data_IF_732964969910
#
_entry.id   IF_732964969910
#
_cell.length_a   1.000
_cell.length_b   1.000
_cell.length_c   1.000
_cell.angle_alpha   90.00
_cell.angle_beta   90.00
_cell.angle_gamma   90.00
#
_symmetry.space_group_name_H-M   'P 1'
#
loop_
_entity.id
_entity.type
_entity.pdbx_description
1 polymer ?
#
# COMPACT_ATOMS: atom_id res chain seq x y z
N UNK A 1 1.94 14.89 19.33
CA UNK A 1 1.83 15.30 18.31
C UNK A 1 1.69 14.94 17.81
N UNK A 2 2.04 14.94 17.62
CA UNK A 2 1.98 15.14 16.85
C UNK A 2 1.90 14.73 16.30
N UNK A 3 2.40 15.07 15.96
CA UNK A 3 2.51 14.73 15.27
C UNK A 3 2.39 15.34 14.80
N UNK A 4 2.13 15.48 15.62
CA UNK A 4 1.99 16.05 14.55
C UNK A 4 2.42 16.35 13.96
N UNK A 5 1.72 16.37 14.04
CA UNK A 5 2.56 17.14 13.50
C UNK A 5 2.76 17.41 13.13
N UNK A 6 2.96 17.60 13.43
CA UNK A 6 3.67 18.09 12.72
C UNK A 6 3.98 17.87 12.39
N UNK A 7 4.37 17.81 13.12
CA UNK A 7 4.90 18.11 12.37
C UNK A 7 5.60 18.57 11.46
N UNK A 8 6.26 18.82 10.73
CA UNK A 8 7.08 19.86 10.19
C UNK A 8 6.48 19.77 8.70
N UNK A 9 6.36 20.79 8.12
CA UNK A 9 5.38 20.58 6.58
C UNK A 9 6.46 19.80 5.89
N UNK A 10 7.80 20.41 5.74
CA UNK A 10 8.74 19.11 5.02
C UNK A 10 8.44 17.80 5.30
N UNK A 11 8.62 17.44 6.14
CA UNK A 11 8.34 16.17 6.61
C UNK A 11 7.02 15.23 6.63
N UNK A 12 6.14 16.26 6.84
CA UNK A 12 4.74 15.66 6.59
C UNK A 12 4.22 15.73 5.31
N UNK A 13 5.45 16.35 4.57
CA UNK A 13 5.10 16.13 3.12
C UNK A 13 6.06 15.23 2.11
N UNK A 14 6.70 14.35 3.40
CA UNK A 14 7.48 12.88 2.69
C UNK A 14 6.75 11.81 3.23
N UNK A 15 5.54 12.09 3.87
CA UNK A 15 5.01 10.30 4.15
C UNK A 15 3.70 10.52 4.96
N UNK A 16 2.90 9.75 4.88
CA UNK A 16 1.28 9.55 5.15
C UNK A 16 1.15 8.12 5.91
N UNK A 17 0.96 7.98 6.87
CA UNK A 17 0.16 6.99 7.09
C UNK A 17 -1.25 6.31 8.05
N UNK A 18 -2.16 5.66 7.75
CA UNK A 18 -3.07 5.34 8.30
C UNK A 18 -3.57 4.48 8.82
N UNK A 19 -4.53 4.19 9.81
CA UNK A 19 -5.04 2.47 10.03
C UNK A 19 -6.15 2.85 10.16
N UNK A 20 -6.82 1.27 8.95
CA UNK A 20 -8.34 1.49 9.30
C UNK A 20 -9.11 -0.32 8.63
N UNK A 21 -10.18 -0.13 8.77
CA UNK A 21 -10.77 -1.50 8.71
C UNK A 21 -11.38 -1.07 7.12
N UNK A 22 -10.87 -2.18 6.82
CA UNK A 22 -11.37 -2.05 4.61
C UNK A 22 -13.02 -1.94 4.78
N UNK A 23 -13.34 -1.31 3.71
CA UNK A 23 -14.63 -1.38 3.94
C UNK A 23 -15.19 -1.15 2.17
N UNK A 24 -16.19 -1.02 2.49
CA UNK A 24 -16.57 -0.26 0.80
C UNK A 24 -16.41 0.47 0.14
N UNK A 25 -15.84 1.22 0.78
CA UNK A 25 -15.41 2.77 0.09
C UNK A 25 -14.26 2.74 0.35
N UNK A 26 -13.57 1.98 0.72
CA UNK A 26 -12.32 2.34 1.68
C UNK A 26 -10.82 2.53 0.45
N UNK A 27 -11.31 1.15 -0.78
CA UNK A 27 -10.61 1.86 -2.00
C UNK A 27 -10.41 3.17 -2.46
N UNK A 28 -12.12 3.18 -3.08
CA UNK A 28 -12.22 4.76 -3.37
C UNK A 28 -11.36 5.85 -2.68
N UNK A 29 -11.29 5.88 -1.35
CA UNK A 29 -10.97 6.89 -0.38
C UNK A 29 -9.27 6.79 -0.42
N UNK A 30 -8.92 5.41 -0.30
CA UNK A 30 -7.37 5.41 -0.42
C UNK A 30 -6.92 5.99 -1.75
N UNK A 31 -7.51 5.80 -2.58
CA UNK A 31 -7.22 6.21 -4.31
C UNK A 31 -6.98 7.62 -4.22
N UNK A 32 -7.76 8.19 -4.01
CA UNK A 32 -8.31 9.72 -3.54
C UNK A 32 -6.91 10.43 -2.52
N UNK A 33 -6.69 9.70 -1.50
CA UNK A 33 -5.39 10.06 -0.80
C UNK A 33 -4.45 10.10 -1.58
N UNK A 34 -3.84 8.63 -2.07
CA UNK A 34 -2.50 8.49 -2.97
C UNK A 34 -2.86 9.83 -3.85
N UNK A 35 -3.67 10.13 -4.83
CA UNK A 35 -3.49 11.08 -5.99
C UNK A 35 -3.38 12.48 -5.54
N UNK A 36 -3.72 12.96 -4.12
CA UNK A 36 -3.69 13.73 -3.61
C UNK A 36 -2.08 14.10 -3.27
N UNK A 37 -1.22 13.01 -2.75
CA UNK A 37 -0.09 13.67 -2.54
C UNK A 37 0.61 13.18 -3.26
N UNK A 38 0.29 12.34 -4.55
CA UNK A 38 1.01 12.09 -5.75
C UNK A 38 1.37 13.66 -6.66
N UNK A 39 -0.20 14.40 -6.62
CA UNK A 39 -0.20 15.62 -6.72
C UNK A 39 1.08 16.90 -6.44
N UNK A 40 0.73 16.09 -4.80
CA UNK A 40 1.42 17.53 -4.31
C UNK A 40 3.25 17.43 -4.19
N UNK A 41 3.19 15.92 -4.35
CA UNK A 41 4.99 15.73 -4.80
C UNK A 41 5.55 15.75 -6.09
N UNK A 42 4.50 16.15 -6.83
CA UNK A 42 4.93 16.07 -8.55
C UNK A 42 5.31 14.76 -9.30
N UNK A 43 4.43 13.76 -8.71
CA UNK A 43 4.49 12.30 -9.34
C UNK A 43 3.29 12.20 -9.66
N UNK A 44 2.32 12.78 -10.49
CA UNK A 44 1.06 12.42 -10.81
C UNK A 44 0.81 11.27 -11.93
N UNK A 45 2.31 11.63 -12.76
CA UNK A 45 2.17 10.60 -13.49
C UNK A 45 2.32 8.87 -13.02
N UNK A 46 2.40 8.74 -11.43
CA UNK A 46 2.59 7.53 -11.40
C UNK A 46 1.12 7.60 -10.49
N UNK A 47 -0.15 8.19 -10.67
CA UNK A 47 -0.87 7.76 -10.11
C UNK A 47 -1.76 6.42 -10.49
N UNK A 48 -1.88 6.04 -11.88
CA UNK A 48 -2.75 5.01 -11.85
C UNK A 48 -1.96 3.50 -12.39
N UNK A 49 -1.23 3.58 -12.00
CA UNK A 49 -0.23 2.08 -11.63
C UNK A 49 -0.06 2.15 -9.90
N UNK A 50 -0.03 2.92 -9.04
CA UNK A 50 0.24 3.01 -8.10
C UNK A 50 -1.29 3.03 -7.27
N UNK A 51 -2.06 3.62 -8.07
CA UNK A 51 -3.45 3.57 -7.53
C UNK A 51 -4.15 1.60 -7.74
N UNK A 52 -3.38 1.02 -8.69
CA UNK A 52 -4.22 -0.40 -9.22
C UNK A 52 -3.58 -1.07 -8.36
N UNK A 53 -1.82 -1.13 -7.81
CA UNK A 53 -1.51 -1.65 -7.12
C UNK A 53 -1.71 -1.73 -5.61
N UNK A 54 -1.89 -0.84 -5.04
CA UNK A 54 -3.20 -0.52 -3.57
C UNK A 54 -4.00 -0.55 -3.65
N UNK A 55 -4.75 -1.02 -4.82
CA UNK A 55 -5.94 -1.51 -4.69
C UNK A 55 -5.94 -3.40 -4.38
N UNK A 56 -4.69 -3.85 -5.01
CA UNK A 56 -4.84 -5.07 -5.15
C UNK A 56 -4.37 -5.39 -3.54
N UNK A 57 -3.65 -4.40 -3.34
CA UNK A 57 -2.48 -5.44 -2.04
C UNK A 57 -3.79 -4.94 -0.51
N UNK A 58 -4.74 -4.17 -0.97
CA UNK A 58 -5.57 -3.97 0.07
C UNK A 58 -6.40 -5.13 -0.34
N UNK A 59 -7.09 -5.49 -1.25
CA UNK A 59 -7.48 -6.66 -1.46
C UNK A 59 -7.38 -7.80 -1.23
N UNK A 60 -6.10 -8.03 -0.87
CA UNK A 60 -5.65 -9.02 -0.13
C UNK A 60 -6.02 -9.23 1.16
N UNK A 61 -6.23 -7.93 1.96
CA UNK A 61 -6.56 -7.50 3.62
C UNK A 61 -7.95 -8.37 3.56
N UNK A 62 -8.68 -7.68 2.32
CA UNK A 62 -10.18 -8.66 2.57
C UNK A 62 -9.97 -10.35 2.59
N UNK A 63 -9.46 -10.51 1.96
CA UNK A 63 -9.38 -12.04 1.44
C UNK A 63 -8.54 -12.83 2.42
N UNK A 64 -7.88 -11.93 3.15
CA UNK A 64 -6.61 -12.97 3.89
C UNK A 64 -6.90 -12.84 5.56
N UNK A 65 -7.28 -11.66 5.75
CA UNK A 65 -7.09 -10.85 7.05
C UNK A 65 -8.44 -10.88 7.66
N UNK A 66 -8.36 -11.97 8.92
CA UNK A 66 -9.99 -11.89 9.70
C UNK A 66 -10.17 -10.29 10.51
N UNK A 67 -11.18 -9.49 9.74
CA UNK A 67 -11.36 -8.41 10.57
C UNK A 67 -10.74 -6.92 9.57
N UNK A 68 -9.85 -7.72 8.48
CA UNK A 68 -9.72 -6.61 7.28
C UNK A 68 -9.33 -5.12 8.08
N UNK A 69 -8.14 -5.38 8.99
CA UNK A 69 -8.06 -4.40 9.72
C UNK A 69 -6.43 -4.24 9.20
N UNK A 70 -5.99 -2.76 8.53
CA UNK A 70 -4.69 -2.72 8.20
C UNK A 70 -4.30 -1.48 8.54
N UNK A 71 -3.20 -0.66 7.80
CA UNK A 71 -2.22 0.41 7.81
C UNK A 71 -1.72 0.52 6.43
N UNK A 72 -2.13 1.64 6.04
CA UNK A 72 -1.36 2.20 4.85
C UNK A 72 -0.12 3.02 5.32
N UNK A 73 0.85 3.11 3.87
CA UNK A 73 1.90 4.11 4.52
C UNK A 73 2.61 4.47 2.95
N UNK A 74 2.19 5.72 2.80
CA UNK A 74 2.52 6.45 1.67
C UNK A 74 3.79 7.28 1.37
N UNK A 75 4.94 6.72 1.39
CA UNK A 75 6.52 7.68 1.18
C UNK A 75 6.88 8.20 -0.27
N UNK A 76 7.01 9.29 0.49
CA UNK A 76 8.69 9.84 -1.40
C UNK A 76 9.46 9.26 -0.64
N UNK A 77 9.88 8.90 -2.02
CA UNK A 77 11.61 8.70 -1.65
C UNK A 77 12.27 9.31 -2.70
N UNK A 78 13.70 9.40 -3.07
CA UNK A 78 14.23 10.16 -3.53
C UNK A 78 14.36 9.30 -5.37
N UNK A 79 13.97 8.21 -4.83
CA UNK A 79 13.72 7.53 -6.58
C UNK A 79 12.35 7.87 -7.06
N UNK A 80 11.22 8.31 -6.05
CA UNK A 80 9.69 8.19 -6.75
C UNK A 80 8.85 7.62 -5.47
N UNK A 81 8.24 6.55 -5.50
CA UNK A 81 7.07 6.43 -4.58
C UNK A 81 7.79 5.00 -4.11
N UNK A 82 7.03 4.78 -2.41
CA UNK A 82 6.78 3.35 -1.65
C UNK A 82 5.49 3.46 -0.97
N UNK A 83 4.70 2.65 -1.17
CA UNK A 83 3.83 2.25 -0.38
C UNK A 83 3.95 0.89 0.47
N UNK A 84 3.13 0.81 1.25
CA UNK A 84 2.97 -0.35 2.09
C UNK A 84 1.89 -0.28 2.68
N UNK A 85 1.49 -2.12 2.91
CA UNK A 85 0.09 -2.42 3.42
C UNK A 85 0.67 -3.04 4.19
N UNK A 86 0.26 -3.13 5.70
CA UNK A 86 0.52 -3.73 6.72
C UNK A 86 -0.79 -4.30 7.07
N UNK A 87 -0.40 -5.88 7.54
CA UNK A 87 -1.56 -6.41 9.03
C UNK A 87 -1.11 -6.84 9.70
N UNK A 88 -1.72 -7.26 10.70
CA UNK A 88 -1.22 -7.66 11.79
C UNK A 88 -1.38 -9.33 11.71
N UNK A 89 -1.42 -9.96 10.58
CA UNK A 89 -2.06 -11.64 10.76
C UNK A 89 -0.67 -12.20 10.11
N UNK A 90 0.13 -12.83 10.88
CA UNK A 90 1.28 -13.50 10.23
C UNK A 90 1.16 -14.66 9.53
N UNK A 91 2.01 -14.84 8.76
CA UNK A 91 1.99 -15.80 7.59
C UNK A 91 2.32 -15.36 6.41
N UNK A 92 3.01 -16.26 5.33
CA UNK A 92 3.23 -15.60 4.84
C UNK A 92 2.33 -16.18 3.17
N UNK A 93 1.34 -16.77 3.42
CA UNK A 93 0.22 -17.67 2.70
C UNK A 93 -0.04 -17.04 1.45
N UNK A 94 -0.09 -15.72 1.37
CA UNK A 94 -0.41 -14.98 0.17
C UNK A 94 0.72 -15.31 -0.83
N UNK A 95 1.76 -14.86 -0.55
CA UNK A 95 2.91 -14.95 -1.36
C UNK A 95 3.60 -16.32 -1.93
N UNK A 96 2.56 -17.26 -1.42
CA UNK A 96 3.32 -18.19 -2.18
C UNK A 96 2.02 -18.81 -2.48
N UNK A 97 1.64 -19.23 -1.47
CA UNK A 97 0.56 -20.16 -1.95
C UNK A 97 0.13 -19.59 -3.28
N UNK A 98 0.33 -19.70 -3.58
CA UNK A 98 -0.23 -20.09 -4.73
C UNK A 98 -1.04 -19.69 -5.19
N UNK A 99 -0.23 -18.66 -4.90
CA UNK A 99 -1.13 -17.67 -5.66
C UNK A 99 -1.52 -17.67 -7.27
N UNK A 100 -0.72 -18.75 -7.63
CA UNK A 100 -0.65 -18.92 -8.82
C UNK A 100 -2.32 -18.78 -9.67
N UNK A 101 -2.89 -19.64 -9.05
CA UNK A 101 -4.00 -19.75 -8.97
C UNK A 101 -5.18 -19.44 -8.77
N UNK A 102 -4.85 -18.44 -7.47
CA UNK A 102 -6.17 -17.71 -6.56
C UNK A 102 -6.66 -16.31 -7.19
N UNK A 103 -6.82 -15.78 -6.90
CA UNK A 103 -7.46 -14.51 -6.72
C UNK A 103 -6.14 -13.43 -6.24
N UNK A 104 -5.89 -13.82 -5.14
CA UNK A 104 -4.27 -13.32 -4.93
C UNK A 104 -3.24 -13.19 -5.45
N UNK A 105 -3.02 -14.53 -6.24
CA UNK A 105 -1.47 -14.49 -7.11
C UNK A 105 -2.24 -13.74 -8.30
N UNK A 106 -3.37 -13.91 -8.67
CA UNK A 106 -3.19 -12.53 -9.49
C UNK A 106 -3.44 -11.11 -9.59
N UNK A 107 -3.74 -10.81 -8.23
CA UNK A 107 -3.50 -9.61 -7.57
C UNK A 107 -2.21 -9.00 -7.78
N UNK A 108 -1.17 -10.18 -7.14
CA UNK A 108 0.11 -10.01 -7.54
C UNK A 108 0.66 -9.77 -8.32
N UNK A 109 0.15 -10.56 -9.16
CA UNK A 109 0.40 -10.20 -10.67
C UNK A 109 0.69 -9.09 -11.04
N UNK A 110 -0.88 -8.41 -11.33
CA UNK A 110 -0.88 -7.37 -11.34
C UNK A 110 0.14 -6.02 -10.76
N UNK A 111 0.24 -6.43 -9.54
CA UNK A 111 1.55 -5.51 -8.55
C UNK A 111 2.24 -5.18 -9.18
N UNK A 112 3.12 -6.63 -10.05
CA UNK A 112 4.27 -6.68 -10.13
C UNK A 112 4.27 -6.08 -11.91
N UNK A 113 3.55 -6.36 -12.38
CA UNK A 113 3.01 -5.71 -14.03
C UNK A 113 3.42 -4.10 -13.36
N UNK A 114 2.95 -3.25 -12.90
CA UNK A 114 2.37 -1.87 -12.64
C UNK A 114 3.85 -1.28 -11.82
N UNK A 115 4.49 -1.75 -11.17
CA UNK A 115 5.74 -1.13 -10.03
C UNK A 115 6.80 -1.85 -10.70
N UNK A 116 7.71 -1.00 -10.17
CA UNK A 116 9.31 -1.16 -10.67
C UNK A 116 9.85 -2.28 -9.45
N UNK A 117 9.53 -2.43 -8.42
CA UNK A 117 10.00 -3.17 -7.29
C UNK A 117 8.68 -3.47 -6.12
N UNK A 118 8.23 -4.51 -6.08
CA UNK A 118 7.47 -5.42 -5.30
C UNK A 118 7.91 -6.54 -3.94
N UNK A 119 7.08 -6.59 -2.75
CA UNK A 119 7.21 -8.18 -2.04
C UNK A 119 6.31 -7.92 -1.09
N UNK A 120 6.60 -9.05 -0.47
CA UNK A 120 5.89 -9.36 0.80
C UNK A 120 6.62 -9.68 2.11
N UNK A 121 6.72 -8.94 3.09
CA UNK A 121 7.47 -9.14 4.17
C UNK A 121 7.11 -9.90 5.59
N UNK A 122 7.50 -10.79 6.46
CA UNK A 122 7.00 -10.80 7.51
C UNK A 122 7.53 -9.63 8.60
N UNK A 123 6.63 -9.96 9.25
CA UNK A 123 7.16 -8.37 10.50
C UNK A 123 6.72 -9.04 11.88
N UNK A 124 7.42 -8.88 12.80
CA UNK A 124 6.56 -9.67 14.08
C UNK A 124 4.97 -8.82 14.33
N UNK A 125 4.23 -10.05 14.46
CA UNK A 125 2.78 -9.82 14.35
C UNK A 125 2.13 -9.60 12.86
N UNK A 126 3.25 -10.03 12.61
CA UNK A 126 2.26 -9.54 10.77
C UNK A 126 3.23 -9.55 9.77
N UNK A 127 2.09 -8.62 8.33
CA UNK A 127 3.30 -9.24 7.04
C UNK A 127 2.70 -7.78 6.66
N UNK A 128 3.58 -7.71 5.71
CA UNK A 128 3.77 -6.07 4.91
C UNK A 128 3.95 -6.61 3.76
N UNK A 129 3.21 -5.69 2.48
CA UNK A 129 3.07 -5.82 1.31
C UNK A 129 3.51 -4.24 1.02
N UNK A 130 4.29 -4.29 -0.02
CA UNK A 130 4.74 -3.37 -0.20
C UNK A 130 5.13 -2.99 -1.89
N UNK A 131 5.34 -2.05 -2.57
CA UNK A 131 5.37 -1.55 -3.98
C UNK A 131 6.11 -0.47 -4.27
N UNK A 132 7.23 0.00 -5.30
CA UNK A 132 7.59 1.35 -5.54
C UNK A 132 8.06 1.60 -6.74
N UNK A 133 7.69 2.35 -7.29
CA UNK A 133 7.36 3.02 -8.57
C UNK A 133 8.23 4.32 -8.24
N UNK A 134 9.56 4.24 -9.80
CA UNK A 134 10.22 5.21 -9.97
C UNK A 134 9.52 5.88 -10.39
N UNK A 135 9.74 7.64 -10.15
CA UNK A 135 9.35 8.81 -10.83
C UNK A 135 10.17 9.74 -11.32
#
# INVERSE_FOLDING_TARGET
>A
MNQATDLYPAELGTSYRMGFTVGEHSAGHMRRILHMFLTRWELVRLSDPAALALTELVANVVRHVPGRRCSVLILREPYGLRVEVADGVPGTVVAKAGGELDEGGRGLVLVEAVTDRWGVEERAGGKTGWFECDG
#
